data_IF_081500511736
#
_entry.id   IF_081500511736
#
_cell.length_a   1.000
_cell.length_b   1.000
_cell.length_c   1.000
_cell.angle_alpha   90.00
_cell.angle_beta   90.00
_cell.angle_gamma   90.00
#
_symmetry.space_group_name_H-M   'P 1'
#
loop_
_entity.id
_entity.type
_entity.pdbx_description
1 polymer ?
#
# COMPACT_ATOMS: atom_id res chain seq x y z
N UNK A 1 -0.15 10.12 -8.61
CA UNK A 1 0.19 10.90 -7.18
C UNK A 1 -1.27 10.87 -7.13
N UNK A 2 -1.93 9.71 -6.29
CA UNK A 2 -3.74 10.47 -5.73
C UNK A 2 -3.47 10.97 -4.40
N UNK A 3 -3.69 12.32 -4.26
CA UNK A 3 -3.61 12.91 -3.46
C UNK A 3 -4.66 12.61 -2.32
N UNK A 4 -4.10 11.81 -1.14
CA UNK A 4 -5.26 11.00 -0.01
C UNK A 4 -5.38 12.45 0.54
N UNK A 5 -7.11 13.08 0.53
CA UNK A 5 -8.07 14.05 0.80
C UNK A 5 -7.82 13.71 2.15
N UNK A 6 -7.13 14.00 3.19
CA UNK A 6 -7.32 13.92 4.51
C UNK A 6 -8.72 13.77 5.53
N UNK A 7 -9.40 14.79 4.48
CA UNK A 7 -11.01 15.57 4.77
C UNK A 7 -11.47 14.21 4.48
N UNK A 8 -11.42 13.54 3.54
CA UNK A 8 -12.25 12.26 3.31
C UNK A 8 -12.09 10.59 3.97
N UNK A 9 -11.07 11.06 5.13
CA UNK A 9 -10.59 10.23 6.68
C UNK A 9 -10.69 10.89 7.92
N UNK A 10 -11.39 11.68 7.72
CA UNK A 10 -12.37 12.14 8.95
C UNK A 10 -11.42 13.44 9.31
N UNK A 11 -10.22 13.66 8.93
CA UNK A 11 -9.05 14.86 9.33
C UNK A 11 -9.53 16.35 9.17
N UNK A 12 -9.91 17.21 10.33
CA UNK A 12 -10.15 18.53 9.99
C UNK A 12 -8.73 19.57 10.01
N UNK A 13 -8.55 20.52 8.94
CA UNK A 13 -7.69 21.35 8.62
C UNK A 13 -8.17 22.53 9.74
N UNK A 14 -6.62 22.84 10.38
CA UNK A 14 -6.97 23.91 11.14
C UNK A 14 -5.34 24.89 10.78
N UNK A 15 -5.66 25.72 9.94
CA UNK A 15 -5.20 27.08 9.58
C UNK A 15 -5.03 28.35 10.33
N UNK A 16 -3.65 28.25 11.72
CA UNK A 16 -3.21 29.19 12.34
C UNK A 16 -2.16 29.92 12.27
N UNK A 17 -1.79 30.73 11.53
CA UNK A 17 0.02 31.07 11.48
C UNK A 17 0.32 31.14 13.07
N UNK A 18 1.31 30.76 13.93
CA UNK A 18 1.30 31.62 14.75
C UNK A 18 2.14 32.27 14.70
N UNK A 19 2.21 33.79 15.79
CA UNK A 19 2.97 35.00 15.66
C UNK A 19 3.77 35.10 16.44
N UNK A 20 4.30 33.74 17.16
CA UNK A 20 5.05 33.87 18.25
C UNK A 20 4.91 32.20 18.66
N UNK A 21 6.06 31.66 19.10
CA UNK A 21 6.33 30.29 19.60
C UNK A 21 5.38 30.08 21.25
N UNK A 22 5.19 31.53 21.53
CA UNK A 22 4.46 31.57 22.81
C UNK A 22 3.03 31.42 22.52
N UNK A 23 2.50 30.30 22.61
CA UNK A 23 1.44 30.15 22.35
C UNK A 23 -0.01 30.15 23.36
N UNK A 24 0.57 30.50 24.73
CA UNK A 24 -0.26 30.42 25.82
C UNK A 24 0.32 31.15 27.09
N UNK A 25 0.33 32.39 26.64
CA UNK A 25 1.12 33.64 27.53
C UNK A 25 0.43 33.46 29.09
N UNK A 26 -0.29 32.75 29.54
CA UNK A 26 -0.91 32.76 30.45
C UNK A 26 -1.90 34.03 31.06
N UNK A 27 -1.88 34.79 30.10
CA UNK A 27 -2.56 36.42 30.12
C UNK A 27 -3.79 36.28 29.32
N UNK A 28 -3.63 35.74 28.55
CA UNK A 28 -4.99 35.91 26.88
C UNK A 28 -5.58 34.52 26.83
N UNK A 29 -6.24 34.40 26.49
CA UNK A 29 -7.39 33.46 25.70
C UNK A 29 -6.38 32.73 24.57
N UNK A 30 -6.27 31.65 24.26
CA UNK A 30 -5.27 31.35 23.43
C UNK A 30 -6.72 31.25 22.06
N UNK A 31 -6.39 32.16 20.73
CA UNK A 31 -7.47 31.87 20.07
C UNK A 31 -6.84 31.84 18.61
N UNK A 32 -5.65 31.24 18.83
CA UNK A 32 -4.91 30.08 17.79
C UNK A 32 -5.01 28.74 17.50
N UNK A 33 -3.78 27.73 17.49
CA UNK A 33 -4.23 26.35 16.79
C UNK A 33 -4.42 25.94 18.45
N UNK A 34 -4.22 26.10 19.92
CA UNK A 34 -4.27 25.88 20.44
C UNK A 34 -6.24 25.41 20.98
N UNK A 35 -6.84 26.42 20.52
CA UNK A 35 -8.30 26.31 20.93
C UNK A 35 -9.25 25.70 19.75
N UNK A 36 -8.41 25.55 18.66
CA UNK A 36 -8.98 24.55 17.18
C UNK A 36 -8.62 22.98 17.91
N UNK A 37 -7.66 22.86 18.86
CA UNK A 37 -7.35 21.28 18.95
C UNK A 37 -8.18 21.34 20.65
N UNK A 38 -8.54 22.47 21.06
CA UNK A 38 -9.63 21.84 22.22
C UNK A 38 -10.90 21.82 21.84
N UNK A 39 -11.04 22.78 20.91
CA UNK A 39 -12.69 22.44 20.23
C UNK A 39 -12.77 20.96 19.24
N UNK A 40 -12.05 19.93 18.78
CA UNK A 40 -11.61 18.82 18.27
C UNK A 40 -12.12 18.36 19.48
N UNK A 41 -11.21 18.65 20.43
CA UNK A 41 -11.29 17.52 21.58
C UNK A 41 -12.47 17.61 22.30
N UNK A 42 -13.00 18.94 22.05
CA UNK A 42 -14.23 19.05 22.89
C UNK A 42 -15.62 18.10 22.07
N UNK A 43 -15.41 18.01 20.92
CA UNK A 43 -16.46 17.37 19.78
C UNK A 43 -16.14 16.02 20.07
N UNK A 44 -14.94 15.14 19.98
CA UNK A 44 -14.50 13.77 20.34
C UNK A 44 -15.30 13.16 21.86
N UNK A 45 -15.47 14.82 23.21
CA UNK A 45 -15.99 14.00 23.67
C UNK A 45 -17.18 14.07 24.07
N UNK A 46 -17.99 14.92 23.01
CA UNK A 46 -19.26 14.65 22.71
C UNK A 46 -20.08 13.68 22.51
N UNK A 47 -19.46 13.18 21.50
CA UNK A 47 -19.17 11.21 20.44
C UNK A 47 -19.30 10.83 21.39
N UNK A 48 -18.65 10.95 22.86
CA UNK A 48 -18.51 10.05 23.67
C UNK A 48 -19.54 9.26 24.01
N UNK A 49 -19.48 7.33 24.37
CA UNK A 49 -21.07 6.81 24.75
C UNK A 49 -20.55 6.14 25.71
N UNK A 50 -19.29 6.22 26.33
CA UNK A 50 -18.85 5.07 27.87
C UNK A 50 -19.39 6.35 28.67
N UNK A 51 -19.95 6.10 29.66
CA UNK A 51 -20.40 6.56 30.87
C UNK A 51 -19.02 6.95 32.11
N UNK A 52 -17.97 5.73 32.13
CA UNK A 52 -16.89 6.53 32.83
C UNK A 52 -16.10 8.20 32.29
N UNK A 53 -16.23 8.37 30.82
CA UNK A 53 -15.86 9.16 30.41
C UNK A 53 -16.60 10.42 30.35
N UNK A 54 -17.96 10.82 30.98
CA UNK A 54 -19.07 11.73 30.74
C UNK A 54 -18.66 12.87 31.34
N UNK A 55 -17.65 12.83 32.11
CA UNK A 55 -16.98 14.15 32.83
C UNK A 55 -16.11 15.00 31.85
N UNK A 56 -15.33 14.03 30.61
CA UNK A 56 -14.89 15.16 30.02
C UNK A 56 -15.13 16.24 29.00
N UNK A 57 -16.08 16.06 28.33
CA UNK A 57 -16.96 16.65 27.83
C UNK A 57 -17.27 18.25 28.43
N UNK A 58 -17.62 17.86 30.19
CA UNK A 58 -17.54 18.87 30.73
C UNK A 58 -16.23 19.65 31.03
N UNK A 59 -15.16 19.81 31.37
CA UNK A 59 -13.47 19.72 31.41
C UNK A 59 -13.72 20.50 30.16
N UNK A 60 -13.42 20.24 29.04
CA UNK A 60 -13.20 20.94 27.66
C UNK A 60 -14.03 21.94 27.27
N UNK A 61 -14.89 21.91 27.67
CA UNK A 61 -16.28 22.84 27.60
C UNK A 61 -15.57 23.86 28.18
N UNK A 62 -15.44 23.57 29.78
CA UNK A 62 -15.08 24.40 30.93
C UNK A 62 -13.80 25.03 30.53
N UNK A 63 -12.69 24.33 29.63
CA UNK A 63 -11.66 25.12 29.31
C UNK A 63 -11.85 25.93 27.77
N UNK A 64 -13.22 25.87 27.07
CA UNK A 64 -12.98 26.62 26.23
C UNK A 64 -13.80 27.58 26.28
N UNK A 65 -14.49 27.61 27.77
CA UNK A 65 -15.88 28.16 28.60
C UNK A 65 -15.69 29.52 29.61
N UNK A 66 -14.76 28.55 30.34
CA UNK A 66 -13.78 28.76 31.79
C UNK A 66 -12.25 29.12 31.07
N UNK A 67 -11.84 30.39 30.33
CA UNK A 67 -10.90 31.08 30.81
C UNK A 67 -11.50 32.24 30.98
N UNK A 68 -10.58 32.60 32.83
CA UNK A 68 -11.49 33.65 33.51
C UNK A 68 -12.81 33.39 34.62
N UNK A 69 -12.53 32.46 35.76
CA UNK A 69 -13.84 32.11 36.36
C UNK A 69 -13.99 33.14 37.46
N UNK A 70 -12.70 33.42 37.95
CA UNK A 70 -12.79 34.96 38.64
C UNK A 70 -12.74 36.45 38.40
N UNK A 71 -12.92 36.79 36.91
CA UNK A 71 -12.92 37.89 36.35
C UNK A 71 -11.55 38.51 36.84
N UNK A 72 -10.47 37.76 37.07
CA UNK A 72 -9.21 38.52 37.16
C UNK A 72 -8.22 38.71 35.83
N UNK A 73 -8.97 38.09 34.49
CA UNK A 73 -8.14 38.65 33.56
C UNK A 73 -6.93 37.32 33.39
N UNK A 74 -6.54 36.14 33.85
CA UNK A 74 -5.49 35.50 33.75
C UNK A 74 -6.00 33.78 33.73
N UNK A 75 -4.96 33.21 33.27
CA UNK A 75 -5.23 31.52 32.47
C UNK A 75 -4.23 30.93 33.36
N UNK A 76 -4.53 29.55 33.65
CA UNK A 76 -2.94 29.04 34.56
C UNK A 76 -2.70 27.86 33.17
N UNK A 77 -1.33 27.86 33.12
CA UNK A 77 -0.37 26.39 32.93
C UNK A 77 -1.06 25.29 32.99
N UNK A 78 -1.47 25.35 33.84
CA UNK A 78 -2.03 23.71 34.91
C UNK A 78 -3.37 22.96 33.96
N UNK A 79 -4.21 24.13 33.87
CA UNK A 79 -5.21 23.65 33.46
C UNK A 79 -5.20 22.93 32.21
N UNK A 80 -4.29 23.84 31.58
CA UNK A 80 -4.29 23.00 30.09
C UNK A 80 -3.15 22.09 29.88
N UNK A 81 -2.39 21.90 30.98
CA UNK A 81 -1.66 20.12 30.99
C UNK A 81 -2.55 19.26 31.41
N UNK A 82 -3.43 19.94 32.00
CA UNK A 82 -4.66 18.86 32.58
C UNK A 82 -5.48 18.47 31.10
N UNK A 83 -5.50 19.38 30.62
CA UNK A 83 -6.47 19.04 29.43
C UNK A 83 -6.13 18.26 28.30
N UNK A 84 -4.23 18.40 27.77
CA UNK A 84 -3.65 17.86 27.22
C UNK A 84 -3.28 16.18 27.53
N UNK A 85 -3.28 16.29 28.98
CA UNK A 85 -2.30 14.90 29.25
C UNK A 85 -3.64 14.05 29.68
N UNK A 86 -5.07 14.40 29.14
CA UNK A 86 -6.39 13.01 29.30
C UNK A 86 -6.18 11.82 28.84
N UNK A 87 -6.01 10.82 29.31
CA UNK A 87 -5.16 9.78 28.84
C UNK A 87 -6.93 8.96 27.93
N UNK A 88 -7.90 9.68 28.45
CA UNK A 88 -8.93 8.96 27.52
C UNK A 88 -8.99 9.55 26.21
N UNK A 89 -8.34 11.00 25.57
CA UNK A 89 -8.62 11.12 24.49
C UNK A 89 -6.93 11.24 23.81
N UNK A 90 -6.09 10.52 24.44
CA UNK A 90 -4.65 10.17 23.93
C UNK A 90 -4.95 10.07 22.39
N UNK A 91 -6.08 8.85 22.19
CA UNK A 91 -5.58 8.76 20.54
C UNK A 91 -5.85 9.74 19.48
N UNK A 92 -6.60 10.68 20.12
CA UNK A 92 -6.82 11.52 19.22
C UNK A 92 -5.88 12.59 18.95
N UNK A 93 -5.81 12.83 20.29
CA UNK A 93 -4.28 13.94 20.03
C UNK A 93 -3.09 13.27 19.62
N UNK A 94 -2.90 11.53 19.41
CA UNK A 94 -1.81 11.63 18.95
C UNK A 94 -1.70 11.31 17.04
N UNK A 95 -3.55 11.70 16.52
CA UNK A 95 -3.41 11.18 15.53
C UNK A 95 -3.32 12.97 14.85
N UNK A 96 -2.60 13.61 15.90
CA UNK A 96 -2.67 15.61 15.36
C UNK A 96 -1.22 15.29 14.50
N UNK A 97 -1.59 16.41 12.89
CA UNK A 97 -0.40 16.03 12.05
C UNK A 97 -0.21 17.47 12.09
N UNK A 98 0.85 18.10 12.63
CA UNK A 98 1.51 19.28 12.53
C UNK A 98 2.26 19.94 11.65
N UNK A 99 2.18 20.86 10.58
CA UNK A 99 2.79 21.44 10.03
C UNK A 99 2.82 22.64 10.63
N UNK A 100 4.53 23.12 11.28
CA UNK A 100 4.56 24.50 11.85
C UNK A 100 6.34 24.98 11.89
N UNK A 101 6.07 26.61 12.21
CA UNK A 101 7.72 26.54 12.00
C UNK A 101 8.42 26.13 12.71
N UNK A 102 10.12 25.19 13.02
CA UNK A 102 10.77 24.70 13.92
C UNK A 102 11.36 25.81 14.42
N UNK A 103 11.71 25.38 15.42
CA UNK A 103 12.13 25.61 16.44
C UNK A 103 13.88 25.68 16.42
N UNK A 104 14.06 24.61 15.67
CA UNK A 104 15.56 23.87 15.05
C UNK A 104 15.84 24.51 13.75
N UNK A 105 15.18 25.66 13.42
CA UNK A 105 15.08 26.41 12.40
C UNK A 105 15.10 28.35 12.71
N UNK A 106 14.25 28.42 13.12
CA UNK A 106 14.46 29.76 13.13
C UNK A 106 14.72 30.27 14.74
N UNK A 107 16.05 31.44 14.53
CA UNK A 107 17.03 32.04 15.63
C UNK A 107 16.00 33.19 16.85
N UNK A 108 16.53 33.16 17.95
CA UNK A 108 16.43 34.33 18.58
C UNK A 108 15.80 35.78 18.03
N UNK A 109 16.32 35.92 16.97
CA UNK A 109 16.04 37.54 16.21
C UNK A 109 15.05 37.48 15.16
N UNK A 110 14.40 35.84 14.82
CA UNK A 110 13.45 35.88 14.34
C UNK A 110 12.24 36.33 15.11
N UNK A 111 11.10 36.34 14.35
CA UNK A 111 9.78 37.07 14.85
C UNK A 111 9.36 36.20 16.00
N UNK A 112 8.97 34.82 15.21
CA UNK A 112 8.87 33.59 16.18
C UNK A 112 9.41 33.75 17.49
N UNK A 113 10.39 33.90 17.97
CA UNK A 113 11.28 33.79 19.17
C UNK A 113 11.02 35.69 19.86
N UNK A 114 11.68 36.29 18.57
CA UNK A 114 11.46 37.98 19.31
C UNK A 114 10.59 37.94 20.09
N UNK A 115 9.66 38.04 19.78
CA UNK A 115 8.67 38.36 20.62
C UNK A 115 8.10 37.77 22.45
N UNK A 116 8.36 36.77 22.08
CA UNK A 116 8.33 35.88 23.46
C UNK A 116 10.01 36.36 24.57
N UNK A 117 10.64 36.28 23.69
CA UNK A 117 12.49 36.56 24.39
C UNK A 117 12.00 38.64 24.92
N UNK A 118 11.25 39.39 24.32
CA UNK A 118 11.30 40.98 24.51
C UNK A 118 9.98 40.87 25.78
N UNK A 119 9.39 39.78 26.30
CA UNK A 119 8.48 39.73 27.08
C UNK A 119 9.61 39.92 28.51
N UNK A 120 10.52 38.55 28.50
CA UNK A 120 11.20 38.64 29.50
C UNK A 120 12.26 39.64 29.82
N UNK A 121 12.12 40.39 28.94
CA UNK A 121 13.19 41.71 29.53
C UNK A 121 13.27 42.35 30.45
N UNK A 122 12.07 42.61 31.10
CA UNK A 122 11.86 43.43 32.22
C UNK A 122 11.44 42.25 33.42
N UNK A 123 10.71 40.89 33.09
CA UNK A 123 10.17 40.13 33.97
C UNK A 123 11.24 39.47 34.58
N UNK A 124 12.23 38.74 33.75
CA UNK A 124 13.13 37.51 34.17
C UNK A 124 14.17 37.85 33.17
N UNK A 125 15.17 38.79 33.29
CA UNK A 125 16.15 39.14 32.16
C UNK A 125 17.53 37.87 32.42
N UNK A 126 17.59 37.37 33.48
CA UNK A 126 18.55 36.08 33.42
C UNK A 126 18.13 34.86 32.77
N UNK A 127 16.76 34.57 32.98
CA UNK A 127 16.11 33.78 32.34
C UNK A 127 15.87 33.91 30.05
N UNK A 128 15.87 35.19 30.05
CA UNK A 128 16.05 35.57 28.39
C UNK A 128 17.26 35.27 27.60
N UNK A 129 18.71 35.38 29.03
CA UNK A 129 19.88 35.29 28.66
C UNK A 129 20.18 33.76 28.38
N UNK A 130 19.72 33.03 29.10
CA UNK A 130 19.34 31.94 29.32
C UNK A 130 19.11 31.29 27.80
N UNK A 131 17.77 31.35 28.03
CA UNK A 131 16.74 31.21 26.82
C UNK A 131 17.49 31.38 25.26
N UNK A 132 18.06 32.54 25.07
CA UNK A 132 18.45 32.92 23.93
C UNK A 132 20.30 32.12 23.65
N UNK A 133 20.29 32.03 24.48
CA UNK A 133 21.90 30.81 24.68
C UNK A 133 21.49 29.33 23.79
N UNK A 134 20.21 29.32 24.61
CA UNK A 134 19.75 27.79 24.39
C UNK A 134 19.30 27.78 22.88
N UNK A 135 18.61 28.86 22.37
CA UNK A 135 18.07 28.80 20.73
C UNK A 135 19.44 28.79 19.75
N UNK A 136 20.13 30.11 20.23
CA UNK A 136 21.48 30.07 19.55
C UNK A 136 22.24 28.20 19.46
N UNK A 137 22.40 27.61 19.97
CA UNK A 137 22.51 25.96 20.15
C UNK A 137 21.68 25.12 19.23
N UNK A 138 20.55 25.18 19.27
CA UNK A 138 19.46 24.44 18.66
C UNK A 138 18.74 24.87 17.18
N UNK A 139 19.14 25.87 16.85
CA UNK A 139 19.20 26.14 15.46
C UNK A 139 19.96 25.37 14.48
N UNK A 140 19.76 24.53 14.38
CA UNK A 140 20.45 23.50 13.27
C UNK A 140 20.36 23.49 12.04
N UNK A 141 18.63 23.16 11.51
CA UNK A 141 18.13 23.13 10.15
C UNK A 141 18.30 24.25 9.19
N UNK A 142 19.11 25.36 9.56
CA UNK A 142 19.31 25.86 8.52
C UNK A 142 21.04 25.48 7.40
N UNK A 143 21.95 24.76 8.43
CA UNK A 143 23.32 24.13 7.93
C UNK A 143 23.10 23.01 7.05
N UNK A 144 21.81 22.71 6.90
CA UNK A 144 21.54 20.96 6.04
C UNK A 144 20.63 21.79 4.77
N UNK A 145 21.44 21.09 3.78
CA UNK A 145 20.37 21.66 1.76
C UNK A 145 19.32 20.57 2.62
N UNK A 146 18.19 21.37 1.48
CA UNK A 146 17.04 20.78 1.49
C UNK A 146 15.44 20.75 2.89
N UNK A 147 16.51 21.07 3.97
CA UNK A 147 15.54 21.70 5.32
C UNK A 147 14.97 23.22 5.12
N UNK A 148 13.40 22.96 5.18
CA UNK A 148 12.91 23.81 5.23
C UNK A 148 11.85 24.77 6.62
N UNK A 149 11.43 25.49 6.72
CA UNK A 149 10.85 26.18 8.07
C UNK A 149 10.29 25.35 8.94
N UNK A 150 9.11 25.02 8.18
CA UNK A 150 7.74 24.09 8.47
C UNK A 150 8.15 23.25 8.51
N UNK A 151 8.56 22.05 9.17
CA UNK A 151 8.74 20.20 8.70
C UNK A 151 7.02 19.71 9.52
N UNK A 152 6.92 18.71 8.75
CA UNK A 152 5.41 17.87 9.15
C UNK A 152 5.97 17.19 10.68
N UNK A 153 5.01 17.07 12.01
CA UNK A 153 5.36 16.83 13.54
C UNK A 153 4.36 15.61 13.41
N UNK A 154 4.41 14.50 14.01
CA UNK A 154 3.71 13.42 13.82
C UNK A 154 3.92 12.63 14.82
N UNK A 155 3.65 12.04 15.99
CA UNK A 155 3.71 10.69 17.00
C UNK A 155 4.19 9.46 16.50
N UNK A 156 5.41 9.61 16.50
CA UNK A 156 6.13 8.89 15.99
C UNK A 156 5.79 7.33 15.95
N UNK A 157 5.39 7.01 17.00
CA UNK A 157 4.59 5.56 16.80
C UNK A 157 3.54 5.19 16.17
N UNK A 158 2.81 6.40 16.12
CA UNK A 158 1.59 5.53 15.11
C UNK A 158 1.87 6.44 13.76
N UNK A 159 3.17 7.41 13.36
CA UNK A 159 3.58 7.55 12.45
C UNK A 159 4.24 5.86 11.96
N UNK A 160 5.22 5.26 12.51
CA UNK A 160 5.48 4.03 12.41
C UNK A 160 4.89 3.02 12.44
N UNK A 161 3.56 2.89 13.15
CA UNK A 161 2.30 1.62 12.67
C UNK A 161 1.53 2.23 11.47
N UNK A 162 1.26 3.37 10.76
CA UNK A 162 0.60 3.67 10.07
C UNK A 162 1.82 3.10 9.12
N UNK A 163 2.67 3.35 9.12
CA UNK A 163 3.79 2.90 7.71
C UNK A 163 3.88 1.31 7.60
N UNK A 164 3.76 0.52 9.25
CA UNK A 164 4.19 -0.91 8.89
C UNK A 164 2.47 -1.55 8.67
N UNK A 165 1.52 -0.84 8.69
CA UNK A 165 -0.16 -1.23 8.35
C UNK A 165 0.30 -1.94 7.05
N UNK A 166 -0.05 -3.44 7.07
CA UNK A 166 0.17 -4.68 5.84
C UNK A 166 -0.84 -4.23 5.00
N UNK A 167 -1.27 -3.22 4.78
CA UNK A 167 -2.58 -2.75 4.04
C UNK A 167 -2.69 -3.56 2.69
N UNK A 168 -3.74 -4.70 3.19
CA UNK A 168 -4.13 -5.57 1.77
C UNK A 168 -4.48 -4.64 0.51
N UNK A 169 -4.62 -3.70 0.13
CA UNK A 169 -4.99 -2.66 -0.72
C UNK A 169 -3.82 -1.84 -0.87
N UNK A 170 -2.34 -2.18 -0.18
CA UNK A 170 -1.81 -1.48 -1.21
C UNK A 170 -1.39 -1.65 -2.51
N UNK A 171 -0.76 -0.45 -3.09
CA UNK A 171 -0.21 -0.67 -4.73
C UNK A 171 1.05 -1.79 -4.86
N UNK A 172 1.60 -1.94 -3.85
CA UNK A 172 2.77 -2.67 -3.48
C UNK A 172 2.41 -4.25 -3.85
N UNK A 173 1.42 -4.26 -3.44
CA UNK A 173 0.27 -6.17 -3.70
C UNK A 173 0.34 -6.47 -5.60
N UNK A 174 0.41 -5.38 -6.35
CA UNK A 174 0.75 -5.18 -7.86
C UNK A 174 2.30 -5.17 -8.47
N UNK A 175 2.97 -5.61 -7.73
CA UNK A 175 4.33 -5.98 -7.89
C UNK A 175 4.86 -7.54 -7.19
N UNK A 176 4.69 -8.69 -8.24
CA UNK A 176 5.11 -10.19 -7.73
C UNK A 176 6.33 -10.46 -8.22
N UNK A 177 7.14 -11.50 -6.91
CA UNK A 177 8.51 -11.79 -7.03
C UNK A 177 8.83 -12.41 -8.16
N UNK A 178 8.00 -13.01 -8.92
CA UNK A 178 8.50 -13.71 -10.95
C UNK A 178 6.94 -13.58 -11.28
N UNK A 179 7.13 -13.51 -12.40
CA UNK A 179 6.02 -13.54 -13.48
C UNK A 179 5.39 -12.42 -13.61
N UNK A 180 5.71 -11.28 -13.44
CA UNK A 180 4.93 -10.12 -13.83
C UNK A 180 4.87 -9.65 -15.30
N UNK A 181 5.06 -10.14 -15.81
CA UNK A 181 4.16 -9.74 -17.22
C UNK A 181 3.07 -10.64 -17.47
N UNK A 182 2.94 -11.93 -16.80
CA UNK A 182 1.92 -13.07 -16.87
C UNK A 182 0.85 -11.68 -15.93
N UNK A 183 1.09 -11.63 -14.94
CA UNK A 183 0.25 -10.65 -13.42
C UNK A 183 -0.43 -9.45 -14.27
N UNK A 184 0.92 -8.42 -15.00
CA UNK A 184 0.30 -7.27 -16.03
C UNK A 184 -0.70 -7.69 -17.30
N UNK A 185 -0.51 -9.18 -17.85
CA UNK A 185 -1.58 -9.57 -18.64
C UNK A 185 -2.85 -10.12 -18.53
N UNK A 186 -3.08 -10.88 -17.59
CA UNK A 186 -4.46 -11.50 -16.78
C UNK A 186 -4.79 -10.92 -16.46
N UNK A 187 -5.01 -9.09 -16.14
CA UNK A 187 -6.40 -8.52 -15.68
C UNK A 187 -5.59 -7.23 -15.36
N UNK A 188 -6.90 -6.17 -14.75
CA UNK A 188 -6.27 -5.06 -14.01
C UNK A 188 -6.78 -4.90 -12.71
N UNK A 189 -6.26 -3.40 -12.62
CA UNK A 189 -7.54 -3.29 -11.02
C UNK A 189 -7.86 -1.92 -10.99
N UNK A 190 -8.70 -1.73 -11.97
CA UNK A 190 -9.50 -1.13 -12.23
C UNK A 190 -11.03 -1.42 -12.13
N UNK A 191 -12.02 -0.60 -11.20
CA UNK A 191 -13.30 -1.77 -11.09
C UNK A 191 -14.51 -1.17 -12.16
N UNK A 192 -14.09 -0.55 -13.01
CA UNK A 192 -14.89 0.27 -14.18
C UNK A 192 -14.50 -1.11 -15.21
N UNK A 193 -13.13 -1.65 -15.56
CA UNK A 193 -12.48 -2.18 -16.86
C UNK A 193 -13.26 -3.72 -16.86
N UNK A 194 -13.11 -3.79 -18.01
CA UNK A 194 -14.15 -5.50 -17.67
C UNK A 194 -13.04 -6.43 -17.62
N UNK A 195 -11.75 -6.19 -17.42
CA UNK A 195 -10.69 -7.05 -17.22
C UNK A 195 -10.35 -6.48 -15.78
N UNK A 196 -11.05 -6.18 -14.55
CA UNK A 196 -10.98 -6.29 -13.21
C UNK A 196 -11.03 -7.51 -12.64
N UNK A 197 -10.01 -8.23 -12.22
CA UNK A 197 -9.84 -9.09 -11.87
C UNK A 197 -10.38 -9.59 -10.55
N UNK A 198 -10.17 -8.91 -9.40
CA UNK A 198 -10.73 -9.03 -8.47
C UNK A 198 -11.89 -9.17 -7.94
N UNK A 199 -12.70 -9.95 -8.91
CA UNK A 199 -14.29 -10.48 -8.47
C UNK A 199 -14.36 -11.39 -9.63
N UNK A 200 -14.97 -12.50 -9.46
CA UNK A 200 -15.16 -13.66 -9.69
C UNK A 200 -15.58 -13.22 -11.62
N UNK A 201 -14.99 -14.60 -12.34
CA UNK A 201 -15.37 -14.15 -13.72
C UNK A 201 -15.02 -15.57 -14.47
N UNK A 202 -15.50 -15.66 -15.60
CA UNK A 202 -15.46 -17.01 -16.32
C UNK A 202 -14.81 -16.36 -17.69
N UNK A 203 -13.63 -16.68 -18.00
CA UNK A 203 -12.86 -16.49 -19.77
C UNK A 203 -13.35 -16.85 -20.64
N UNK A 204 -14.01 -18.12 -20.79
CA UNK A 204 -14.88 -18.31 -21.66
C UNK A 204 -14.14 -19.68 -22.46
N UNK A 205 -14.95 -20.26 -23.04
CA UNK A 205 -14.68 -21.63 -23.62
C UNK A 205 -14.06 -22.77 -22.81
N UNK A 206 -13.09 -23.26 -22.50
CA UNK A 206 -12.66 -24.57 -21.57
C UNK A 206 -12.73 -24.31 -20.28
N UNK A 207 -12.16 -22.73 -19.79
CA UNK A 207 -11.84 -22.42 -18.61
C UNK A 207 -12.53 -22.63 -17.60
N UNK A 208 -12.21 -22.60 -16.33
CA UNK A 208 -13.24 -22.57 -14.93
C UNK A 208 -13.53 -21.39 -15.08
N UNK A 209 -13.81 -21.31 -13.22
CA UNK A 209 -14.57 -19.98 -12.78
C UNK A 209 -12.81 -19.47 -12.39
N UNK A 210 -12.81 -18.38 -13.25
CA UNK A 210 -11.53 -17.66 -12.48
C UNK A 210 -11.63 -16.75 -11.39
N UNK A 211 -10.91 -16.18 -10.28
CA UNK A 211 -11.23 -15.24 -9.24
C UNK A 211 -9.35 -14.51 -9.27
N UNK A 212 -9.30 -13.41 -9.30
CA UNK A 212 -7.74 -12.50 -9.45
C UNK A 212 -7.37 -12.65 -10.75
N UNK A 213 -6.30 -12.85 -10.59
CA UNK A 213 -5.18 -12.90 -12.26
C UNK A 213 -4.70 -14.49 -12.49
N UNK A 214 -5.67 -15.07 -13.12
CA UNK A 214 -5.74 -16.18 -13.32
C UNK A 214 -5.90 -17.46 -12.55
N UNK A 215 -6.37 -17.46 -11.13
CA UNK A 215 -6.55 -18.57 -10.70
C UNK A 215 -8.10 -19.16 -10.72
N UNK A 216 -7.81 -20.24 -11.90
CA UNK A 216 -8.47 -20.54 -12.62
C UNK A 216 -9.33 -22.03 -11.52
N UNK A 217 -10.01 -22.15 -11.17
CA UNK A 217 -10.87 -23.07 -10.61
C UNK A 217 -10.83 -24.70 -11.43
N UNK A 218 -10.84 -24.41 -12.55
CA UNK A 218 -11.27 -25.51 -13.27
C UNK A 218 -10.04 -26.54 -13.06
N UNK A 219 -8.43 -26.27 -13.20
CA UNK A 219 -7.58 -26.94 -12.99
C UNK A 219 -6.79 -26.81 -11.70
N UNK A 220 -7.53 -26.50 -10.52
CA UNK A 220 -7.19 -26.99 -8.94
C UNK A 220 -7.71 -28.17 -8.48
N UNK A 221 -7.06 -28.14 -7.63
CA UNK A 221 -7.13 -29.87 -6.96
C UNK A 221 -7.25 -29.35 -5.69
N UNK A 222 -6.40 -27.90 -5.36
CA UNK A 222 -6.56 -27.53 -3.41
C UNK A 222 -7.03 -26.37 -2.96
N UNK A 223 -8.38 -25.95 -4.10
CA UNK A 223 -8.61 -24.71 -3.92
C UNK A 223 -9.01 -24.32 -2.36
N UNK A 224 -9.63 -25.35 -1.57
CA UNK A 224 -10.13 -25.21 -0.52
C UNK A 224 -8.63 -24.45 0.77
N UNK A 225 -7.64 -25.49 0.21
CA UNK A 225 -6.10 -25.33 1.03
C UNK A 225 -5.89 -23.96 0.39
N UNK A 226 -5.83 -23.78 -0.63
CA UNK A 226 -4.98 -22.52 -1.10
C UNK A 226 -6.20 -21.18 -1.17
N UNK A 227 -7.52 -20.96 -1.08
CA UNK A 227 -8.43 -20.31 -0.68
C UNK A 227 -8.53 -20.01 0.89
N UNK A 228 -8.08 -20.86 1.79
CA UNK A 228 -8.15 -20.75 3.24
C UNK A 228 -6.75 -19.64 3.65
N UNK A 229 -5.67 -20.59 3.34
CA UNK A 229 -3.88 -19.67 3.04
C UNK A 229 -3.97 -18.23 2.80
N UNK A 230 -4.96 -17.88 1.78
CA UNK A 230 -4.80 -16.31 1.61
C UNK A 230 -6.28 -15.57 2.26
N UNK A 231 -7.13 -16.52 3.15
CA UNK A 231 -8.05 -16.18 3.57
C UNK A 231 -9.31 -14.80 3.22
N UNK A 232 -9.60 -15.74 2.01
CA UNK A 232 -10.95 -15.67 1.26
C UNK A 232 -12.02 -15.40 2.39
N UNK A 233 -12.92 -14.98 1.93
CA UNK A 233 -14.29 -14.76 3.15
C UNK A 233 -14.82 -16.19 2.79
N UNK A 234 -15.52 -16.64 3.85
CA UNK A 234 -16.61 -17.63 4.22
C UNK A 234 -17.23 -18.27 3.31
N UNK A 235 -17.93 -16.59 2.87
CA UNK A 235 -19.05 -16.89 1.94
C UNK A 235 -18.63 -17.34 0.75
N UNK A 236 -17.51 -16.17 0.30
CA UNK A 236 -16.98 -16.59 -1.23
C UNK A 236 -16.23 -17.63 -1.63
N UNK A 237 -15.43 -18.06 -0.57
CA UNK A 237 -14.76 -19.44 0.13
C UNK A 237 -15.56 -20.72 -0.58
N UNK A 238 -16.86 -21.06 -0.08
CA UNK A 238 -17.52 -21.60 -0.56
C UNK A 238 -18.19 -22.17 -1.32
N UNK A 239 -18.68 -21.03 -1.93
CA UNK A 239 -19.08 -21.01 -3.52
C UNK A 239 -17.68 -21.37 -4.05
N UNK A 240 -16.61 -20.93 -4.40
CA UNK A 240 -15.42 -21.17 -5.08
C UNK A 240 -15.06 -22.39 -5.11
N UNK A 241 -14.68 -23.24 -3.76
CA UNK A 241 -14.84 -24.42 -3.54
C UNK A 241 -15.92 -25.53 -3.88
N UNK A 242 -16.93 -24.87 -3.89
CA UNK A 242 -18.24 -25.68 -4.86
C UNK A 242 -18.12 -25.85 -6.14
N UNK A 243 -17.80 -24.79 -6.80
CA UNK A 243 -16.81 -24.83 -8.22
C UNK A 243 -15.86 -25.42 -8.86
N UNK A 244 -15.08 -25.86 -8.18
CA UNK A 244 -13.89 -26.68 -7.94
C UNK A 244 -13.93 -27.55 -9.15
N UNK A 245 -13.09 -27.65 -10.00
CA UNK A 245 -13.12 -28.49 -11.02
C UNK A 245 -14.28 -28.69 -12.49
N UNK A 246 -15.24 -27.62 -12.00
CA UNK A 246 -15.82 -27.16 -13.11
C UNK A 246 -14.86 -26.28 -14.13
N UNK A 247 -15.08 -26.73 -15.26
CA UNK A 247 -14.83 -26.27 -17.04
C UNK A 247 -16.13 -26.15 -17.56
N UNK A 248 -15.57 -25.51 -18.86
CA UNK A 248 -16.34 -25.22 -19.89
C UNK A 248 -17.97 -25.06 -19.78
N UNK A 249 -18.69 -25.56 -20.25
CA UNK A 249 -20.56 -25.25 -19.88
C UNK A 249 -20.65 -25.27 -18.66
N UNK A 250 -20.56 -26.57 -17.50
CA UNK A 250 -20.32 -26.81 -16.42
C UNK A 250 -19.74 -25.24 -15.49
N UNK A 251 -18.70 -24.55 -15.80
CA UNK A 251 -17.84 -23.29 -15.27
C UNK A 251 -19.48 -22.23 -15.36
N UNK A 252 -19.89 -22.04 -16.80
CA UNK A 252 -20.53 -20.90 -17.24
C UNK A 252 -21.77 -21.00 -16.82
N UNK A 253 -22.19 -22.06 -16.59
CA UNK A 253 -24.30 -22.64 -15.61
C UNK A 253 -23.98 -21.90 -14.21
N UNK A 254 -22.45 -22.58 -13.93
CA UNK A 254 -22.23 -21.85 -12.03
C UNK A 254 -22.11 -20.80 -12.14
N UNK A 255 -21.30 -20.14 -13.34
CA UNK A 255 -20.86 -18.40 -13.40
C UNK A 255 -22.63 -17.68 -13.55
N UNK A 256 -23.43 -18.36 -14.02
CA UNK A 256 -24.90 -17.77 -14.61
C UNK A 256 -25.73 -17.25 -13.35
N UNK A 257 -25.65 -18.75 -12.58
CA UNK A 257 -26.15 -19.28 -11.46
C UNK A 257 -25.89 -18.38 -10.45
N UNK A 258 -24.78 -17.53 -10.05
CA UNK A 258 -24.28 -16.72 -8.90
C UNK A 258 -25.16 -15.60 -8.58
N UNK A 259 -25.29 -15.53 -7.52
CA UNK A 259 -26.11 -14.24 -6.88
C UNK A 259 -25.45 -13.14 -6.81
N UNK A 260 -26.13 -11.82 -6.60
CA UNK A 260 -25.82 -10.57 -6.75
C UNK A 260 -24.71 -10.64 -5.99
N UNK A 261 -24.93 -10.87 -4.40
CA UNK A 261 -23.92 -11.17 -3.34
C UNK A 261 -22.81 -11.19 -3.85
N UNK A 262 -22.59 -12.52 -4.27
CA UNK A 262 -21.21 -13.47 -4.47
C UNK A 262 -20.18 -12.78 -6.05
N UNK A 263 -21.48 -12.18 -6.79
CA UNK A 263 -20.77 -11.35 -7.85
C UNK A 263 -20.12 -9.75 -7.42
N UNK A 264 -20.82 -9.73 -6.49
CA UNK A 264 -20.14 -8.03 -5.34
C UNK A 264 -18.96 -8.23 -5.06
N UNK A 265 -18.88 -9.11 -4.46
CA UNK A 265 -17.38 -9.64 -3.65
C UNK A 265 -16.31 -9.46 -4.16
N UNK A 266 -15.35 -8.30 -3.46
CA UNK A 266 -14.03 -8.58 -4.23
C UNK A 266 -13.09 -8.99 -3.12
N UNK A 267 -11.87 -9.53 -3.82
CA UNK A 267 -10.70 -9.97 -2.71
C UNK A 267 -9.78 -8.84 -2.73
N UNK A 268 -8.84 -8.38 -2.26
CA UNK A 268 -7.88 -8.03 -1.54
C UNK A 268 -6.62 -7.54 -2.56
N UNK A 269 -5.66 -6.72 -3.12
CA UNK A 269 -4.95 -7.01 -3.64
C UNK A 269 -3.99 -8.07 -3.13
N UNK A 270 -3.74 -8.12 -2.19
CA UNK A 270 -3.00 -8.87 -1.33
C UNK A 270 -3.46 -10.22 -1.87
N UNK A 271 -4.54 -10.49 -1.73
CA UNK A 271 -5.42 -12.15 -2.08
C UNK A 271 -5.18 -12.34 -3.22
N UNK A 272 -5.38 -11.63 -4.29
CA UNK A 272 -4.78 -11.71 -5.35
C UNK A 272 -3.51 -11.95 -6.05
N UNK A 273 -2.44 -11.19 -5.35
CA UNK A 273 -1.39 -11.50 -5.03
C UNK A 273 -1.08 -12.82 -5.00
N UNK A 274 -1.60 -13.49 -3.44
CA UNK A 274 -1.09 -14.71 -2.67
C UNK A 274 -1.77 -16.02 -3.78
N UNK A 275 -2.75 -15.64 -4.37
CA UNK A 275 -3.54 -16.49 -5.83
C UNK A 275 -2.35 -16.61 -6.56
N UNK A 276 -2.10 -15.34 -7.31
CA UNK A 276 -1.07 -15.20 -8.56
C UNK A 276 0.30 -16.07 -8.29
N UNK A 277 0.93 -16.02 -6.93
CA UNK A 277 2.18 -16.57 -6.57
C UNK A 277 1.81 -18.42 -6.30
N UNK A 278 0.98 -18.88 -6.26
CA UNK A 278 0.48 -19.89 -5.75
C UNK A 278 0.14 -20.67 -7.63
N UNK A 279 -0.14 -20.02 -8.84
CA UNK A 279 -0.83 -20.09 -9.42
C UNK A 279 0.90 -20.76 -10.78
N UNK A 280 1.19 -19.22 -10.35
CA UNK A 280 2.72 -19.13 -11.25
C UNK A 280 3.70 -20.32 -10.70
N UNK A 281 3.86 -20.64 -9.48
CA UNK A 281 4.73 -21.83 -9.07
C UNK A 281 4.05 -22.93 -9.86
N UNK A 282 3.13 -23.45 -9.98
CA UNK A 282 2.47 -24.98 -10.81
C UNK A 282 2.70 -24.33 -11.90
N UNK A 283 2.74 -23.41 -12.91
CA UNK A 283 3.17 -22.97 -14.03
C UNK A 283 4.68 -23.11 -14.10
N UNK A 284 5.80 -22.53 -13.38
CA UNK A 284 7.21 -22.75 -12.92
C UNK A 284 7.49 -24.03 -13.29
N UNK A 285 7.08 -24.54 -12.27
CA UNK A 285 7.29 -26.22 -12.33
C UNK A 285 7.20 -27.23 -13.72
N UNK A 286 5.57 -27.05 -14.12
CA UNK A 286 5.08 -27.59 -15.40
C UNK A 286 5.77 -27.43 -16.18
N UNK A 287 6.53 -26.23 -16.98
CA UNK A 287 7.53 -25.47 -17.88
C UNK A 287 8.84 -26.34 -17.26
N UNK A 288 9.47 -26.27 -15.86
CA UNK A 288 10.34 -27.11 -15.28
C UNK A 288 10.68 -28.12 -16.22
N UNK A 289 9.39 -29.07 -15.81
CA UNK A 289 9.35 -30.31 -16.42
C UNK A 289 8.95 -30.80 -17.57
N UNK A 290 8.88 -29.62 -18.48
CA UNK A 290 8.69 -30.11 -19.97
C UNK A 290 9.84 -29.79 -19.87
N UNK A 291 11.10 -29.16 -19.84
CA UNK A 291 12.51 -28.86 -20.05
C UNK A 291 13.21 -29.62 -19.22
N UNK A 292 12.98 -30.68 -18.13
CA UNK A 292 13.28 -31.60 -17.60
C UNK A 292 13.60 -33.14 -18.73
N UNK A 293 12.25 -33.22 -19.24
CA UNK A 293 12.30 -34.56 -20.12
C UNK A 293 13.66 -34.73 -21.15
N UNK A 294 13.52 -36.10 -20.71
CA UNK A 294 14.91 -36.65 -21.22
C UNK A 294 15.10 -36.44 -22.89
N UNK A 295 13.93 -36.51 -23.46
CA UNK A 295 13.39 -36.20 -25.26
C UNK A 295 13.37 -34.75 -25.21
N UNK A 296 13.40 -33.95 -24.64
CA UNK A 296 13.36 -32.28 -24.86
C UNK A 296 14.75 -32.04 -24.45
N UNK A 297 15.80 -32.43 -23.71
CA UNK A 297 16.79 -32.71 -23.52
C UNK A 297 17.61 -32.82 -24.31
N UNK A 298 17.44 -34.10 -25.35
CA UNK A 298 18.23 -34.85 -26.37
C UNK A 298 17.79 -34.00 -27.68
N UNK A 299 16.68 -33.65 -28.16
CA UNK A 299 16.36 -32.55 -28.99
C UNK A 299 16.73 -31.19 -29.20
N UNK A 300 17.31 -30.96 -27.63
CA UNK A 300 17.22 -29.17 -27.93
C UNK A 300 18.23 -28.74 -27.55
N UNK A 301 18.88 -29.64 -26.36
CA UNK A 301 19.77 -28.99 -25.70
C UNK A 301 21.80 -28.86 -26.03
N UNK A 302 22.15 -27.91 -25.96
CA UNK A 302 24.00 -28.38 -27.03
C UNK A 302 24.31 -29.20 -26.41
N UNK A 303 24.07 -29.77 -25.08
CA UNK A 303 24.90 -31.07 -24.68
C UNK A 303 23.61 -32.11 -23.90
N UNK A 304 23.58 -32.97 -25.16
CA UNK A 304 22.44 -33.71 -24.93
C UNK A 304 22.46 -35.10 -23.53
N UNK A 305 24.26 -35.02 -22.93
CA UNK A 305 24.44 -35.66 -21.87
C UNK A 305 24.38 -34.80 -20.30
N UNK A 306 23.65 -33.34 -20.46
CA UNK A 306 23.94 -32.59 -19.00
C UNK A 306 22.82 -33.39 -18.23
N UNK A 307 22.62 -32.80 -17.11
CA UNK A 307 21.20 -33.39 -15.95
C UNK A 307 20.20 -32.67 -16.29
N UNK A 308 19.31 -33.14 -15.77
CA UNK A 308 18.23 -32.61 -15.81
C UNK A 308 18.06 -31.36 -14.98
N UNK A 309 18.97 -31.34 -13.86
CA UNK A 309 18.38 -30.26 -12.96
C UNK A 309 19.59 -28.88 -13.86
N UNK A 310 20.78 -29.37 -14.10
CA UNK A 310 21.46 -28.07 -15.16
C UNK A 310 20.75 -27.80 -16.00
N UNK A 311 20.23 -28.46 -17.08
CA UNK A 311 19.60 -28.51 -18.13
C UNK A 311 18.29 -26.87 -17.86
N UNK A 312 17.39 -27.15 -16.65
CA UNK A 312 16.89 -25.96 -16.11
C UNK A 312 17.85 -24.91 -15.55
N UNK A 313 18.56 -24.92 -14.49
CA UNK A 313 19.02 -24.07 -13.84
C UNK A 313 20.05 -22.96 -15.24
N UNK A 314 20.69 -23.87 -16.11
CA UNK A 314 21.39 -22.86 -17.17
C UNK A 314 20.38 -21.98 -17.98
N UNK A 315 19.09 -22.29 -17.71
CA UNK A 315 17.83 -20.94 -18.36
C UNK A 315 17.95 -20.15 -17.45
N UNK A 316 18.17 -18.62 -18.19
CA UNK A 316 18.49 -17.52 -17.73
C UNK A 316 16.88 -17.73 -17.31
N UNK A 317 16.71 -16.54 -16.02
CA UNK A 317 15.28 -15.97 -15.24
C UNK A 317 14.21 -15.61 -16.14
N UNK A 318 15.14 -14.47 -16.85
CA UNK A 318 14.41 -13.60 -18.09
C UNK A 318 13.51 -14.37 -19.09
N UNK A 319 13.78 -15.36 -19.96
CA UNK A 319 13.70 -16.52 -20.36
C UNK A 319 12.58 -17.56 -19.27
N UNK A 320 13.28 -18.05 -18.63
CA UNK A 320 12.43 -18.80 -18.07
C UNK A 320 10.51 -18.05 -17.71
N UNK A 321 10.64 -16.56 -17.31
CA UNK A 321 9.67 -16.28 -17.26
C UNK A 321 8.59 -16.13 -18.86
N UNK A 322 9.25 -16.10 -19.53
CA UNK A 322 8.63 -15.80 -20.82
C UNK A 322 7.86 -17.65 -21.28
N UNK A 323 8.79 -18.28 -20.55
CA UNK A 323 8.41 -19.81 -21.43
C UNK A 323 7.43 -20.14 -20.21
N UNK A 324 7.09 -19.41 -19.09
CA UNK A 324 5.89 -19.51 -18.27
C UNK A 324 4.62 -18.65 -18.60
N UNK A 325 5.17 -17.57 -19.25
CA UNK A 325 3.56 -17.28 -19.61
C UNK A 325 3.00 -17.93 -20.98
N UNK A 326 4.24 -18.10 -21.89
CA UNK A 326 3.81 -18.90 -23.31
C UNK A 326 2.68 -20.46 -22.46
N UNK A 327 3.48 -20.80 -21.32
CA UNK A 327 2.92 -21.98 -20.96
C UNK A 327 1.21 -21.57 -20.24
N UNK A 328 1.36 -20.66 -19.51
CA UNK A 328 -0.08 -20.50 -18.74
C UNK A 328 -1.35 -20.13 -19.99
N UNK A 329 -0.42 -19.26 -21.17
CA UNK A 329 -1.90 -18.55 -22.40
C UNK A 329 -1.84 -19.82 -23.27
N UNK A 330 -1.51 -21.44 -23.24
CA UNK A 330 -1.38 -22.05 -24.22
C UNK A 330 -0.29 -21.91 -25.31
N UNK A 331 0.20 -20.82 -25.72
CA UNK A 331 1.00 -20.33 -26.57
C UNK A 331 2.75 -21.42 -26.82
N UNK A 332 2.93 -22.22 -25.70
CA UNK A 332 4.32 -23.21 -25.40
C UNK A 332 3.86 -24.55 -25.99
N UNK A 333 3.63 -24.52 -27.00
CA UNK A 333 3.08 -25.90 -28.17
C UNK A 333 4.27 -26.32 -28.43
N UNK A 334 4.12 -27.44 -29.55
CA UNK A 334 5.87 -28.09 -29.70
C UNK A 334 6.14 -27.57 -30.94
N UNK A 335 5.26 -26.99 -31.68
CA UNK A 335 5.85 -26.09 -32.82
C UNK A 335 6.54 -24.76 -32.29
N UNK A 336 6.24 -24.22 -31.45
CA UNK A 336 7.06 -23.01 -30.83
C UNK A 336 8.00 -23.34 -30.23
N UNK A 337 8.12 -24.60 -29.55
CA UNK A 337 9.02 -24.97 -28.19
C UNK A 337 10.09 -25.23 -29.79
N UNK A 338 10.29 -25.89 -30.46
CA UNK A 338 10.94 -26.60 -31.77
C UNK A 338 11.83 -25.27 -31.97
N UNK A 339 11.48 -23.78 -32.22
CA UNK A 339 11.75 -22.60 -32.41
C UNK A 339 12.53 -22.27 -31.14
N UNK A 340 12.43 -22.22 -29.33
CA UNK A 340 12.42 -21.50 -28.61
C UNK A 340 13.61 -22.32 -27.67
N UNK A 341 13.15 -23.59 -27.79
CA UNK A 341 14.11 -24.05 -26.46
C UNK A 341 15.33 -24.66 -26.50
N UNK A 342 16.05 -24.56 -27.56
CA UNK A 342 17.42 -24.72 -27.90
C UNK A 342 18.31 -23.60 -27.30
N UNK A 343 17.63 -22.02 -27.85
CA UNK A 343 17.56 -20.76 -27.50
C UNK A 343 17.91 -20.77 -25.91
N UNK A 344 16.56 -21.36 -25.32
CA UNK A 344 16.57 -21.14 -23.91
C UNK A 344 17.39 -22.03 -23.44
N UNK A 345 17.61 -23.02 -23.90
CA UNK A 345 19.04 -24.32 -22.83
C UNK A 345 19.92 -23.23 -22.74
N UNK A 346 20.51 -22.75 -24.07
CA UNK A 346 21.87 -21.96 -24.68
C UNK A 346 22.22 -20.44 -23.87
N UNK A 347 21.16 -20.45 -23.17
CA UNK A 347 21.04 -18.99 -22.74
C UNK A 347 21.24 -17.68 -23.88
N UNK A 348 20.77 -18.30 -25.28
CA UNK A 348 21.04 -16.95 -26.31
C UNK A 348 19.85 -16.08 -26.09
N UNK A 349 19.97 -15.13 -25.36
CA UNK A 349 19.02 -14.04 -24.97
C UNK A 349 18.40 -13.35 -26.56
N UNK A 350 19.73 -13.01 -27.60
CA UNK A 350 19.40 -12.52 -28.76
C UNK A 350 18.67 -12.96 -29.83
N UNK A 351 18.97 -14.67 -29.94
CA UNK A 351 18.26 -15.52 -30.97
C UNK A 351 16.78 -15.76 -30.44
N UNK A 352 16.84 -15.91 -28.45
CA UNK A 352 15.72 -16.34 -28.31
C UNK A 352 14.64 -14.93 -28.40
N UNK A 353 15.11 -13.68 -28.42
CA UNK A 353 14.03 -12.94 -28.63
C UNK A 353 14.15 -12.26 -30.24
N UNK A 354 14.49 -12.35 -30.88
CA UNK A 354 14.22 -12.93 -32.15
C UNK A 354 12.96 -13.65 -32.59
N UNK A 355 12.94 -14.68 -31.98
CA UNK A 355 11.83 -15.47 -32.18
C UNK A 355 10.19 -15.08 -31.84
N UNK A 356 10.72 -14.50 -30.26
CA UNK A 356 9.96 -14.21 -29.36
C UNK A 356 9.09 -12.53 -30.36
N UNK A 357 9.95 -11.76 -30.88
CA UNK A 357 9.50 -10.56 -31.70
C UNK A 357 9.04 -10.40 -32.85
N UNK A 358 9.25 -12.06 -33.48
CA UNK A 358 8.43 -12.35 -35.13
C UNK A 358 7.10 -12.46 -34.82
N UNK A 359 5.90 -11.84 -35.25
CA UNK A 359 4.96 -11.79 -35.10
C UNK A 359 4.55 -13.01 -36.06
N UNK A 360 4.93 -13.66 -37.07
CA UNK A 360 4.53 -14.52 -38.00
C UNK A 360 4.14 -15.92 -36.64
N UNK A 361 4.85 -15.84 -35.55
CA UNK A 361 4.79 -17.14 -34.76
C UNK A 361 3.37 -17.47 -33.69
N UNK A 362 3.12 -16.04 -34.21
CA UNK A 362 2.41 -15.47 -32.95
C UNK A 362 0.77 -15.47 -33.77
N UNK A 363 0.50 -15.95 -34.31
CA UNK A 363 -0.63 -15.01 -35.09
C UNK A 363 -2.05 -15.10 -34.65
N UNK A 364 -2.61 -15.92 -33.45
CA UNK A 364 -3.57 -16.04 -32.58
C UNK A 364 -3.37 -15.28 -30.89
N UNK A 365 -1.90 -14.23 -30.89
CA UNK A 365 -1.96 -13.50 -29.81
C UNK A 365 -2.49 -12.16 -30.15
N UNK A 366 -3.50 -11.91 -28.79
CA UNK A 366 -3.46 -10.31 -28.74
C UNK A 366 -2.40 -9.29 -28.90
N UNK A 367 -2.41 -8.24 -29.72
CA UNK A 367 -1.16 -7.16 -29.67
C UNK A 367 -0.61 -6.80 -28.57
N UNK A 368 -1.96 -6.33 -27.48
CA UNK A 368 -1.19 -5.98 -26.20
C UNK A 368 -0.26 -7.12 -25.17
N UNK A 369 -0.51 -8.26 -25.63
CA UNK A 369 0.06 -9.71 -25.10
C UNK A 369 1.29 -9.73 -25.62
N UNK A 370 1.42 -9.76 -27.07
CA UNK A 370 2.49 -9.73 -27.85
C UNK A 370 3.46 -8.48 -27.41
N UNK A 371 2.91 -7.28 -27.50
CA UNK A 371 3.73 -6.21 -27.02
C UNK A 371 4.57 -6.21 -26.27
N UNK A 372 3.34 -6.69 -24.57
CA UNK A 372 4.67 -6.80 -23.55
C UNK A 372 5.37 -8.34 -23.37
N UNK A 373 5.32 -9.07 -24.18
CA UNK A 373 6.26 -9.75 -24.10
C UNK A 373 7.88 -9.53 -24.83
N UNK A 374 8.10 -8.50 -25.55
CA UNK A 374 8.45 -8.21 -26.71
C UNK A 374 9.22 -6.51 -25.32
N UNK A 375 8.91 -6.31 -24.81
CA UNK A 375 8.97 -5.37 -23.70
C UNK A 375 9.51 -5.89 -22.61
N UNK A 376 9.22 -6.44 -22.27
CA UNK A 376 9.37 -7.20 -21.11
C UNK A 376 10.81 -7.90 -21.36
N UNK A 377 10.91 -8.23 -22.98
CA UNK A 377 11.87 -9.16 -23.53
C UNK A 377 13.24 -8.18 -23.48
N UNK A 378 12.63 -6.94 -23.97
CA UNK A 378 13.90 -5.65 -24.46
C UNK A 378 14.76 -4.94 -23.29
N UNK A 379 13.74 -4.44 -22.07
CA UNK A 379 14.07 -4.24 -20.88
C UNK A 379 14.61 -5.34 -20.10
#
# INVERSE_FOLDING_TARGET
MVEYTLGELGFVTLDKAPESFDLIDGIKHPDNVVKGILEQMYKAAQDETRTSHALNEYNYKRLLDRIDRNQDGHYSEEEYLQAIHNESYRDALYRIIVKHGSEWYYGKDDPLWKTYLDTLTNDAPLWKVYTETFIDKMAWMKKLPGMGPEPWHMHPVVFLDALSSDDEMDLKWLTVPKGQLTFDAEGNDQNTSPWFSRKIHWPGGVSGITIGRGYDLGQQNTSNTDLSNVGISSELKAWLVASQGMSGANARERFNAANENIRSIQITRKQQYKLFVVTYEKLEEDVKRISQKNSTIQAYHPNPQTSVEQAWNDIPDKIKEILVDLRYRGDYTPNIRSLLQRHAYAGNLQSFGQVLSNPSNWPNVPQDRFTRRVQFYEN
#
